data_IF_497629716977
#
_entry.id   IF_497629716977
#
_cell.length_a   1.000
_cell.length_b   1.000
_cell.length_c   1.000
_cell.angle_alpha   90.00
_cell.angle_beta   90.00
_cell.angle_gamma   90.00
#
_symmetry.space_group_name_H-M   'P 1'
#
loop_
_entity.id
_entity.type
_entity.pdbx_description
1 polymer ?
#
# COMPACT_ATOMS: atom_id res chain seq x y z
N UNK A 1 -37.02 0.38 -19.09
CA UNK A 1 -37.24 1.41 -19.59
C UNK A 1 -36.37 2.46 -19.99
N UNK A 2 -35.59 3.11 -19.34
CA UNK A 2 -34.55 4.16 -19.96
C UNK A 2 -33.69 3.69 -21.26
N UNK A 3 -33.54 2.18 -20.80
CA UNK A 3 -32.32 1.36 -21.63
C UNK A 3 -33.14 1.44 -22.76
N UNK A 4 -34.32 1.39 -22.90
CA UNK A 4 -35.42 0.81 -24.37
C UNK A 4 -35.19 2.13 -24.92
N UNK A 5 -35.09 3.52 -24.28
CA UNK A 5 -35.50 4.72 -24.80
C UNK A 5 -34.13 5.00 -25.25
N UNK A 6 -32.99 5.00 -24.73
CA UNK A 6 -31.29 5.38 -24.84
C UNK A 6 -31.37 5.43 -26.27
N UNK A 7 -30.95 6.32 -26.02
CA UNK A 7 -30.30 6.17 -28.20
C UNK A 7 -28.24 6.17 -27.80
N UNK A 8 -27.79 5.84 -28.80
CA UNK A 8 -26.41 5.79 -29.09
C UNK A 8 -25.68 7.03 -28.25
N UNK A 9 -24.94 6.10 -27.39
CA UNK A 9 -23.71 7.16 -27.04
C UNK A 9 -24.59 7.66 -25.42
N UNK A 10 -25.63 7.12 -24.85
CA UNK A 10 -26.56 7.73 -23.70
C UNK A 10 -25.80 7.67 -22.60
N UNK A 11 -25.91 8.53 -22.30
CA UNK A 11 -25.69 8.36 -20.58
C UNK A 11 -26.70 8.39 -19.86
N UNK A 12 -26.87 7.08 -19.21
CA UNK A 12 -28.06 6.69 -17.45
C UNK A 12 -27.57 7.12 -16.35
N UNK A 13 -28.13 7.82 -15.50
CA UNK A 13 -27.59 8.14 -14.14
C UNK A 13 -28.35 7.12 -13.14
N UNK A 14 -28.00 6.07 -12.10
CA UNK A 14 -28.74 5.47 -11.39
C UNK A 14 -28.57 6.31 -9.97
N UNK A 15 -29.41 7.12 -10.07
CA UNK A 15 -29.33 7.85 -8.30
C UNK A 15 -29.97 7.16 -7.35
N UNK A 16 -29.14 7.03 -6.57
CA UNK A 16 -29.43 5.84 -5.15
C UNK A 16 -30.54 4.87 -5.03
N UNK A 17 -30.51 3.89 -5.33
CA UNK A 17 -31.65 3.28 -5.88
C UNK A 17 -31.38 2.01 -5.86
N UNK A 18 -32.22 1.09 -5.38
CA UNK A 18 -31.78 -0.26 -5.56
C UNK A 18 -32.41 -1.62 -6.75
N UNK A 19 -31.88 -1.53 -7.66
CA UNK A 19 -32.92 -2.16 -9.29
C UNK A 19 -32.75 -4.00 -8.93
N UNK A 20 -33.80 -4.46 -8.80
CA UNK A 20 -34.14 -5.84 -8.31
C UNK A 20 -34.05 -6.66 -9.87
N UNK A 21 -34.60 -5.78 -10.94
CA UNK A 21 -35.16 -6.59 -12.31
C UNK A 21 -34.13 -6.36 -12.68
N UNK A 22 -34.03 -7.60 -13.61
CA UNK A 22 -32.85 -8.19 -14.90
C UNK A 22 -33.43 -6.67 -16.06
N UNK A 23 -31.87 -6.40 -16.24
CA UNK A 23 -31.53 -5.54 -17.61
C UNK A 23 -31.33 -6.13 -18.46
N UNK A 24 -32.09 -6.12 -19.52
CA UNK A 24 -31.73 -6.73 -20.72
C UNK A 24 -31.65 -5.45 -21.61
N UNK A 25 -29.82 -5.95 -22.14
CA UNK A 25 -29.16 -4.39 -22.72
C UNK A 25 -29.77 -4.76 -24.18
N UNK A 26 -30.18 -3.65 -24.74
CA UNK A 26 -31.16 -2.93 -26.18
C UNK A 26 -29.96 -3.33 -27.34
N UNK A 27 -30.52 -3.80 -28.25
CA UNK A 27 -29.65 -3.50 -29.26
C UNK A 27 -29.16 -2.34 -30.31
N UNK A 28 -28.50 -1.07 -28.87
CA UNK A 28 -28.01 0.01 -29.63
C UNK A 28 -26.56 0.02 -29.28
N UNK A 29 -25.64 1.18 -29.66
CA UNK A 29 -24.40 1.22 -29.42
C UNK A 29 -23.97 1.84 -28.42
N UNK A 30 -23.04 1.78 -27.22
CA UNK A 30 -22.31 2.20 -26.46
C UNK A 30 -23.53 2.91 -25.59
N UNK A 31 -24.09 2.37 -24.63
CA UNK A 31 -24.67 2.98 -23.47
C UNK A 31 -24.03 2.87 -22.25
N UNK A 32 -23.74 4.10 -21.49
CA UNK A 32 -23.12 4.13 -20.18
C UNK A 32 -24.36 4.45 -19.01
N UNK A 33 -24.06 2.73 -17.97
CA UNK A 33 -24.82 3.49 -16.90
C UNK A 33 -23.38 3.31 -16.03
N UNK A 34 -24.29 4.57 -15.12
CA UNK A 34 -23.32 5.68 -14.81
C UNK A 34 -23.87 5.54 -13.00
N UNK A 35 -23.92 4.84 -11.69
CA UNK A 35 -24.57 4.89 -10.67
C UNK A 35 -23.67 5.59 -9.39
N UNK A 36 -23.62 5.85 -8.32
CA UNK A 36 -22.78 6.35 -7.12
C UNK A 36 -22.39 5.07 -6.34
N UNK A 37 -22.13 5.04 -5.07
CA UNK A 37 -21.79 4.32 -4.20
C UNK A 37 -22.74 3.52 -3.58
N UNK A 38 -23.79 4.34 -4.20
CA UNK A 38 -25.40 3.47 -3.28
C UNK A 38 -26.30 2.95 -4.08
N UNK A 39 -25.99 2.57 -5.91
CA UNK A 39 -26.65 2.19 -6.72
C UNK A 39 -26.62 0.67 -6.71
N UNK A 40 -27.80 -0.29 -6.39
CA UNK A 40 -27.10 -1.60 -6.44
C UNK A 40 -28.08 -2.00 -7.38
N UNK A 41 -27.08 -2.74 -8.24
CA UNK A 41 -27.74 -3.57 -8.95
C UNK A 41 -28.17 -5.57 -8.49
N UNK A 42 -29.69 -5.64 -7.95
CA UNK A 42 -30.15 -7.38 -7.45
C UNK A 42 -30.21 -7.94 -8.23
N UNK A 43 -30.71 -7.62 -9.95
CA UNK A 43 -30.92 -8.57 -11.35
C UNK A 43 -29.65 -8.84 -12.04
N UNK A 44 -29.83 -9.76 -13.07
CA UNK A 44 -28.96 -9.97 -14.22
C UNK A 44 -28.61 -8.54 -15.21
N UNK A 45 -27.66 -8.32 -15.24
CA UNK A 45 -27.17 -7.44 -16.90
C UNK A 45 -26.87 -8.17 -17.82
N UNK A 46 -27.87 -8.23 -18.65
CA UNK A 46 -27.73 -9.30 -20.28
C UNK A 46 -27.05 -8.76 -21.20
N UNK A 47 -25.92 -8.31 -21.56
CA UNK A 47 -25.42 -8.07 -22.99
C UNK A 47 -25.15 -9.24 -24.17
N UNK A 48 -25.95 -9.26 -25.30
CA UNK A 48 -26.65 -10.26 -25.86
C UNK A 48 -26.20 -9.77 -27.55
N UNK A 49 -25.92 -8.92 -27.66
CA UNK A 49 -25.57 -8.44 -28.75
C UNK A 49 -24.22 -7.80 -28.86
N UNK A 50 -23.46 -7.52 -29.88
CA UNK A 50 -22.29 -7.07 -30.42
C UNK A 50 -22.02 -5.00 -30.20
N UNK A 51 -22.40 -4.79 -28.59
CA UNK A 51 -22.53 -3.25 -28.90
C UNK A 51 -21.18 -3.44 -27.37
N UNK A 52 -20.75 -1.99 -27.05
CA UNK A 52 -20.27 -1.51 -26.16
C UNK A 52 -20.88 -1.17 -25.01
N UNK A 53 -20.64 -1.45 -23.87
CA UNK A 53 -21.43 -1.14 -22.68
C UNK A 53 -19.90 -0.70 -21.70
N UNK A 54 -20.55 0.23 -21.38
CA UNK A 54 -19.69 1.27 -20.25
C UNK A 54 -20.68 1.02 -18.77
N UNK A 55 -19.90 0.64 -17.73
CA UNK A 55 -20.54 0.75 -16.07
C UNK A 55 -19.56 1.46 -15.71
N UNK A 56 -20.35 1.95 -14.66
CA UNK A 56 -18.92 3.06 -13.69
C UNK A 56 -20.08 3.20 -12.22
N UNK A 57 -19.37 2.61 -11.56
CA UNK A 57 -20.00 2.98 -9.88
C UNK A 57 -21.28 2.24 -9.31
N UNK A 58 -20.83 1.08 -9.30
CA UNK A 58 -22.19 -0.10 -9.64
C UNK A 58 -21.88 -1.16 -8.32
N UNK A 59 -22.22 -1.44 -7.46
CA UNK A 59 -22.89 -2.39 -7.10
C UNK A 59 -23.80 -3.55 -7.34
N UNK A 60 -22.95 -4.61 -7.55
CA UNK A 60 -23.75 -5.70 -7.86
C UNK A 60 -24.01 -6.78 -6.67
N UNK A 61 -25.38 -7.32 -6.44
CA UNK A 61 -25.42 -8.05 -5.23
C UNK A 61 -26.69 -8.86 -5.98
N UNK A 62 -26.35 -10.47 -5.86
CA UNK A 62 -27.29 -11.36 -6.04
C UNK A 62 -27.34 -11.45 -7.20
N UNK A 63 -27.37 -10.53 -8.55
CA UNK A 63 -26.90 -10.54 -9.54
C UNK A 63 -25.57 -10.55 -10.41
N UNK A 64 -25.49 -10.98 -11.98
CA UNK A 64 -24.47 -11.09 -12.59
C UNK A 64 -24.65 -9.99 -13.69
N UNK A 65 -23.49 -9.79 -14.15
CA UNK A 65 -23.24 -8.92 -15.22
C UNK A 65 -22.63 -10.17 -16.37
N UNK A 66 -23.86 -10.20 -17.25
CA UNK A 66 -23.40 -11.29 -18.63
C UNK A 66 -23.38 -10.66 -19.63
N UNK A 67 -21.87 -10.61 -20.02
CA UNK A 67 -21.44 -10.12 -21.27
C UNK A 67 -21.43 -11.72 -22.55
N UNK A 68 -22.21 -11.96 -23.59
CA UNK A 68 -22.61 -12.78 -23.91
C UNK A 68 -21.87 -12.61 -25.96
N UNK A 69 -21.69 -10.90 -25.45
CA UNK A 69 -21.61 -10.50 -27.33
C UNK A 69 -20.49 -9.61 -27.71
N UNK A 70 -20.80 -8.53 -26.50
CA UNK A 70 -20.04 -7.35 -26.53
C UNK A 70 -19.30 -7.17 -25.87
N UNK A 71 -18.80 -5.56 -26.26
CA UNK A 71 -17.47 -5.37 -25.62
C UNK A 71 -17.85 -4.53 -24.18
N UNK A 72 -17.42 -4.92 -22.96
CA UNK A 72 -17.45 -4.73 -21.45
C UNK A 72 -16.74 -3.70 -21.62
N UNK A 73 -16.95 -2.38 -20.47
CA UNK A 73 -15.97 -1.59 -20.01
C UNK A 73 -16.51 -1.24 -18.64
N UNK A 74 -16.05 -2.11 -17.44
CA UNK A 74 -16.26 -1.62 -16.29
C UNK A 74 -15.06 -0.60 -15.88
N UNK A 75 -15.67 0.37 -14.68
CA UNK A 75 -15.49 1.37 -13.70
C UNK A 75 -15.78 1.54 -12.71
N UNK A 76 -14.98 0.88 -11.30
CA UNK A 76 -15.62 1.03 -10.28
C UNK A 76 -16.69 0.33 -9.58
N UNK A 77 -16.72 -1.48 -10.47
CA UNK A 77 -18.04 -2.19 -9.73
C UNK A 77 -17.47 -2.92 -8.04
N UNK A 78 -18.21 -2.70 -7.40
CA UNK A 78 -18.37 -3.39 -6.05
C UNK A 78 -19.01 -4.80 -6.22
N UNK A 79 -18.91 -5.89 -5.53
CA UNK A 79 -19.52 -7.28 -5.33
C UNK A 79 -19.00 -7.37 -3.81
N UNK A 80 -20.37 -7.89 -3.16
CA UNK A 80 -20.04 -8.78 -2.22
C UNK A 80 -20.61 -10.04 -1.51
N UNK A 81 -20.18 -10.78 -1.58
CA UNK A 81 -20.93 -12.17 -1.18
C UNK A 81 -22.11 -12.81 -2.02
N UNK A 82 -21.71 -12.98 -3.39
CA UNK A 82 -22.05 -13.16 -4.12
C UNK A 82 -22.11 -14.52 -4.75
N UNK A 83 -22.80 -15.48 -4.56
CA UNK A 83 -22.98 -17.05 -5.07
C UNK A 83 -23.15 -17.45 -6.72
N UNK A 84 -23.56 -16.63 -7.25
CA UNK A 84 -23.30 -16.42 -8.92
C UNK A 84 -21.30 -15.92 -9.22
N UNK A 85 -21.25 -16.01 -10.02
CA UNK A 85 -20.27 -15.24 -11.15
C UNK A 85 -20.48 -14.11 -10.92
N UNK A 86 -20.12 -13.00 -10.28
CA UNK A 86 -20.08 -11.69 -10.64
C UNK A 86 -20.16 -10.74 -12.10
N UNK A 87 -19.20 -11.38 -12.82
CA UNK A 87 -18.96 -10.93 -14.15
C UNK A 87 -18.88 -12.37 -14.72
N UNK A 88 -20.06 -12.73 -15.69
CA UNK A 88 -19.58 -13.62 -16.69
C UNK A 88 -19.49 -13.35 -18.23
N UNK A 89 -17.93 -13.36 -18.81
CA UNK A 89 -17.90 -12.51 -20.18
C UNK A 89 -17.37 -13.86 -21.01
N UNK A 90 -17.73 -13.47 -22.34
CA UNK A 90 -17.52 -14.64 -23.46
C UNK A 90 -16.85 -13.85 -24.47
N UNK A 91 -16.74 -12.63 -24.45
CA UNK A 91 -15.76 -11.58 -25.44
C UNK A 91 -14.83 -10.66 -24.76
N UNK A 92 -14.72 -9.57 -25.14
CA UNK A 92 -14.12 -8.14 -24.60
C UNK A 92 -14.04 -7.94 -23.27
N UNK A 93 -14.06 -8.32 -22.38
CA UNK A 93 -13.56 -7.36 -20.97
C UNK A 93 -12.55 -6.15 -20.34
N UNK A 94 -13.15 -5.19 -19.94
CA UNK A 94 -11.90 -4.44 -19.34
C UNK A 94 -12.07 -3.85 -18.00
N UNK A 95 -12.08 -4.47 -16.95
CA UNK A 95 -12.23 -4.03 -15.48
C UNK A 95 -11.20 -3.26 -14.97
N UNK A 96 -11.39 -2.07 -14.87
CA UNK A 96 -10.71 -1.25 -13.71
C UNK A 96 -11.36 -1.23 -11.98
N UNK A 97 -10.48 -0.37 -11.15
CA UNK A 97 -10.97 0.42 -9.78
C UNK A 97 -11.84 -0.42 -9.14
N UNK A 98 -11.88 -1.32 -9.57
CA UNK A 98 -13.22 -2.47 -8.56
C UNK A 98 -12.55 -3.12 -7.52
N UNK A 99 -13.87 -3.66 -6.63
CA UNK A 99 -13.82 -4.56 -5.24
C UNK A 99 -14.33 -5.38 -5.43
N UNK A 100 -14.49 -6.48 -5.15
CA UNK A 100 -14.66 -8.18 -5.50
C UNK A 100 -14.67 -8.37 -4.13
N UNK A 101 -15.56 -8.58 -3.13
CA UNK A 101 -15.05 -9.80 -1.60
C UNK A 101 -16.22 -10.56 -1.44
N UNK A 102 -15.48 -11.72 -1.52
CA UNK A 102 -16.48 -12.96 -0.60
C UNK A 102 -17.05 -13.13 -1.79
N UNK A 103 -17.60 -13.23 -3.12
CA UNK A 103 -17.59 -14.03 -4.03
C UNK A 103 -17.42 -15.63 -4.14
N UNK A 104 -17.82 -16.22 -4.50
CA UNK A 104 -17.92 -17.88 -5.20
C UNK A 104 -16.72 -17.91 -6.21
N UNK A 105 -17.04 -16.61 -7.60
CA UNK A 105 -16.67 -16.50 -8.30
C UNK A 105 -16.39 -14.61 -9.12
N UNK A 106 -15.89 -14.24 -8.84
CA UNK A 106 -15.27 -12.90 -9.21
C UNK A 106 -15.53 -12.57 -10.67
N UNK A 107 -14.89 -13.30 -11.32
CA UNK A 107 -15.12 -13.17 -13.27
C UNK A 107 -15.00 -14.69 -13.00
N UNK A 108 -15.97 -14.73 -14.34
CA UNK A 108 -16.00 -16.20 -15.40
C UNK A 108 -15.82 -15.79 -16.21
N UNK A 109 -14.55 -16.24 -17.23
CA UNK A 109 -14.39 -16.10 -18.59
C UNK A 109 -14.34 -17.74 -19.45
N UNK A 110 -15.01 -17.65 -20.77
CA UNK A 110 -16.11 -18.29 -20.68
C UNK A 110 -15.50 -18.75 -22.74
N UNK A 111 -15.48 -19.33 -23.20
CA UNK A 111 -15.31 -19.38 -24.93
C UNK A 111 -14.28 -18.83 -25.55
N UNK A 112 -14.05 -17.46 -26.20
CA UNK A 112 -13.20 -16.69 -27.21
C UNK A 112 -12.60 -15.76 -26.30
N UNK A 113 -13.46 -15.63 -24.86
CA UNK A 113 -13.25 -14.07 -24.01
C UNK A 113 -12.13 -13.53 -24.19
N UNK A 114 -11.33 -12.18 -24.25
CA UNK A 114 -10.33 -11.73 -23.44
C UNK A 114 -11.14 -11.03 -22.02
N UNK A 115 -9.57 -10.98 -21.04
CA UNK A 115 -10.39 -10.05 -20.29
C UNK A 115 -9.02 -9.54 -19.66
N UNK A 116 -8.95 -7.94 -19.26
CA UNK A 116 -7.57 -7.08 -18.74
C UNK A 116 -8.49 -7.10 -17.29
N UNK A 117 -8.67 -6.93 -15.81
CA UNK A 117 -8.69 -6.31 -14.85
C UNK A 117 -6.96 -5.60 -14.48
N UNK A 118 -7.26 -4.66 -14.10
CA UNK A 118 -6.40 -3.43 -13.66
C UNK A 118 -6.96 -3.02 -12.29
N UNK A 119 -6.02 -2.18 -11.59
CA UNK A 119 -6.25 -1.47 -9.99
C UNK A 119 -7.48 -2.32 -9.62
N UNK A 120 -7.46 -3.64 -8.93
CA UNK A 120 -8.42 -4.29 -8.11
C UNK A 120 -8.74 -4.59 -7.30
N UNK A 121 -9.57 -4.76 -6.50
CA UNK A 121 -9.09 -5.18 -4.86
C UNK A 121 -10.09 -6.73 -5.24
N UNK A 122 -9.47 -7.71 -4.88
CA UNK A 122 -10.08 -9.04 -5.00
C UNK A 122 -9.88 -9.72 -3.48
N UNK A 123 -10.48 -9.87 -2.48
CA UNK A 123 -10.30 -10.27 -1.73
C UNK A 123 -11.17 -11.13 -0.61
N UNK A 124 -11.05 -12.39 -0.03
CA UNK A 124 -11.63 -13.63 0.01
C UNK A 124 -12.59 -14.34 -0.82
N UNK A 125 -12.29 -14.01 -1.69
CA UNK A 125 -13.50 -14.84 -3.37
C UNK A 125 -12.64 -16.26 -3.50
N UNK A 126 -13.51 -16.91 -3.42
CA UNK A 126 -13.01 -18.51 -3.55
C UNK A 126 -12.71 -18.51 -4.66
N UNK A 127 -12.93 -17.64 -6.09
CA UNK A 127 -12.20 -17.89 -7.34
C UNK A 127 -12.31 -16.13 -7.87
N UNK A 128 -11.21 -16.00 -7.89
CA UNK A 128 -10.41 -14.85 -8.74
C UNK A 128 -11.12 -14.62 -10.28
N UNK A 129 -10.36 -15.61 -11.29
CA UNK A 129 -11.29 -16.21 -12.38
C UNK A 129 -11.30 -17.12 -12.60
N UNK A 130 -12.21 -17.86 -12.73
CA UNK A 130 -12.33 -19.21 -13.07
C UNK A 130 -12.44 -19.05 -14.95
N UNK A 131 -11.51 -19.74 -15.53
CA UNK A 131 -11.12 -19.21 -16.82
C UNK A 131 -10.78 -20.86 -17.55
N UNK A 132 -11.49 -21.08 -18.50
CA UNK A 132 -11.58 -22.64 -19.86
C UNK A 132 -10.20 -21.91 -20.39
N UNK A 133 -9.59 -21.99 -20.25
CA UNK A 133 -8.35 -21.83 -21.65
C UNK A 133 -7.81 -20.54 -22.60
N UNK A 134 -8.29 -18.81 -21.83
CA UNK A 134 -8.43 -17.87 -22.68
C UNK A 134 -7.46 -17.04 -21.99
N UNK A 135 -7.19 -15.82 -22.74
CA UNK A 135 -6.61 -15.04 -22.27
C UNK A 135 -7.03 -14.43 -21.20
N UNK A 136 -6.42 -14.00 -20.10
CA UNK A 136 -6.72 -13.10 -19.14
C UNK A 136 -5.55 -12.30 -19.06
N UNK A 137 -5.89 -11.09 -18.42
CA UNK A 137 -4.57 -9.98 -17.62
C UNK A 137 -5.27 -9.61 -16.30
N UNK A 138 -4.21 -9.86 -15.26
CA UNK A 138 -4.79 -9.42 -13.89
C UNK A 138 -3.18 -8.44 -14.06
N UNK A 139 -3.26 -7.23 -13.48
CA UNK A 139 -2.23 -6.36 -13.30
C UNK A 139 -2.43 -4.69 -12.27
N UNK A 140 -1.85 -4.74 -11.42
CA UNK A 140 -1.49 -3.78 -10.58
C UNK A 140 -2.97 -4.04 -9.44
N UNK A 141 -3.05 -5.11 -8.98
CA UNK A 141 -4.30 -5.60 -8.35
C UNK A 141 -3.73 -6.51 -7.12
N UNK A 142 -4.91 -6.21 -5.90
CA UNK A 142 -4.49 -6.24 -4.17
C UNK A 142 -5.04 -7.98 -5.02
N UNK A 143 -4.56 -8.97 -4.87
CA UNK A 143 -4.74 -10.39 -4.66
C UNK A 143 -4.79 -11.04 -3.15
N UNK A 144 -5.92 -10.69 -2.25
CA UNK A 144 -5.17 -10.95 -1.12
C UNK A 144 -6.45 -12.12 -0.52
N UNK A 145 -5.87 -13.08 0.43
CA UNK A 145 -6.86 -14.48 0.87
C UNK A 145 -7.34 -14.97 -0.18
N UNK A 146 -7.95 -15.02 -1.23
CA UNK A 146 -8.62 -15.96 -2.52
C UNK A 146 -8.03 -16.98 -2.37
N UNK A 147 -8.63 -18.33 -2.95
CA UNK A 147 -7.94 -19.20 -3.39
C UNK A 147 -7.44 -19.26 -4.48
N UNK A 148 -5.79 -19.65 -4.14
CA UNK A 148 -4.72 -19.32 -4.89
C UNK A 148 -4.85 -20.30 -6.06
N UNK A 149 -5.50 -21.27 -6.24
CA UNK A 149 -5.60 -22.17 -6.76
C UNK A 149 -6.37 -22.15 -8.04
N UNK A 150 -7.31 -20.79 -8.08
CA UNK A 150 -8.13 -20.04 -8.73
C UNK A 150 -8.07 -18.84 -9.72
N UNK A 151 -6.95 -18.26 -9.66
CA UNK A 151 -6.62 -17.17 -10.66
C UNK A 151 -6.80 -17.70 -11.88
N UNK A 152 -6.93 -18.89 -12.42
CA UNK A 152 -7.28 -19.09 -13.85
C UNK A 152 -5.89 -19.30 -14.51
N UNK A 153 -5.59 -19.37 -15.69
CA UNK A 153 -4.40 -19.34 -16.52
C UNK A 153 -4.56 -18.01 -16.83
N UNK A 154 -4.77 -16.82 -15.94
CA UNK A 154 -3.95 -15.54 -15.92
C UNK A 154 -2.77 -14.59 -15.95
N UNK A 155 -2.52 -14.15 -17.20
CA UNK A 155 -1.35 -13.14 -16.84
C UNK A 155 -1.11 -12.53 -15.20
N UNK A 156 -0.52 -12.63 -14.58
CA UNK A 156 -0.31 -11.72 -13.46
C UNK A 156 0.54 -10.77 -13.35
N UNK A 157 0.73 -9.96 -13.66
CA UNK A 157 1.26 -8.65 -13.60
C UNK A 157 1.60 -7.60 -12.43
N UNK A 158 2.88 -7.50 -11.55
CA UNK A 158 2.46 -6.18 -11.02
C UNK A 158 1.66 -6.35 -10.21
N UNK A 159 0.87 -7.52 -9.02
CA UNK A 159 -0.14 -7.58 -8.27
C UNK A 159 0.60 -8.28 -7.06
N UNK A 160 -0.18 -7.41 -6.15
CA UNK A 160 0.25 -7.85 -4.53
C UNK A 160 -0.56 -9.30 -4.12
N UNK A 161 0.20 -10.10 -4.20
CA UNK A 161 -0.55 -11.37 -3.67
C UNK A 161 -0.18 -12.34 -2.14
N UNK A 162 -1.60 -12.49 -2.13
CA UNK A 162 -1.15 -13.07 -0.36
C UNK A 162 -0.28 -12.01 0.59
N UNK A 163 0.02 -10.97 0.36
CA UNK A 163 0.43 -9.83 1.08
C UNK A 163 -0.53 -9.15 2.02
N UNK A 164 -0.48 -9.09 3.56
CA UNK A 164 -1.58 -8.41 4.13
C UNK A 164 -1.79 -6.84 3.35
N UNK A 165 -2.24 -6.33 2.53
CA UNK A 165 -2.40 -5.00 2.10
C UNK A 165 -2.71 -4.01 3.00
N UNK A 166 -3.08 -4.36 4.38
CA UNK A 166 -3.53 -3.41 5.59
C UNK A 166 -4.75 -2.34 4.80
N UNK A 167 -5.64 -3.03 4.75
CA UNK A 167 -6.79 -2.35 4.81
C UNK A 167 -7.77 -1.85 5.55
N UNK A 168 -7.87 -0.68 5.83
CA UNK A 168 -8.13 0.57 7.26
C UNK A 168 -9.61 0.48 6.88
N UNK A 169 -10.41 -0.17 6.22
CA UNK A 169 -11.94 -0.17 5.87
C UNK A 169 -12.73 -1.55 6.15
N UNK A 170 -13.60 -1.70 5.77
CA UNK A 170 -14.34 -3.17 6.17
C UNK A 170 -14.85 -3.71 4.61
N UNK A 171 -14.85 -2.34 3.84
CA UNK A 171 -14.89 -2.60 2.27
C UNK A 171 -13.96 -2.73 1.49
N UNK A 172 -12.97 -2.79 2.05
CA UNK A 172 -11.81 -3.34 0.98
C UNK A 172 -10.78 -2.41 0.31
N UNK A 173 -11.76 -1.17 0.53
CA UNK A 173 -11.70 0.22 -0.27
C UNK A 173 -10.33 0.84 -0.61
N UNK A 174 -9.78 1.31 0.52
CA UNK A 174 -8.77 2.06 1.06
C UNK A 174 -7.38 1.15 1.75
N UNK A 175 -6.32 1.62 1.95
CA UNK A 175 -5.09 0.74 2.43
C UNK A 175 -4.70 1.87 3.46
N UNK A 176 -3.69 1.29 4.20
CA UNK A 176 -2.78 2.31 5.21
C UNK A 176 -1.98 2.79 4.42
N UNK A 177 -1.48 3.85 5.00
CA UNK A 177 -0.33 4.17 3.71
C UNK A 177 1.29 3.90 4.34
N UNK A 178 1.22 2.92 5.03
CA UNK A 178 2.56 1.94 4.76
C UNK A 178 2.34 1.00 4.37
N UNK A 179 1.34 0.62 3.83
CA UNK A 179 0.96 -1.05 2.92
C UNK A 179 1.45 -1.35 2.12
N UNK A 180 2.51 -2.27 1.63
CA UNK A 180 2.95 -2.73 0.62
C UNK A 180 2.14 -2.51 -0.99
N UNK A 181 1.14 -1.59 -0.77
CA UNK A 181 0.33 -1.64 -2.24
C UNK A 181 0.55 0.19 -2.96
N UNK A 182 1.13 0.49 -1.52
CA UNK A 182 1.24 2.23 -2.34
C UNK A 182 3.04 2.38 -2.32
N UNK A 183 2.75 2.91 -3.65
CA UNK A 183 3.82 3.48 -4.99
C UNK A 183 4.12 2.28 -4.86
N UNK A 184 3.89 0.92 -5.44
CA UNK A 184 3.92 -0.50 -5.57
C UNK A 184 3.75 -0.67 -7.26
N UNK A 185 2.34 -0.09 -7.93
CA UNK A 185 2.30 -0.03 -9.12
C UNK A 185 3.22 0.63 -10.04
N UNK A 186 2.81 0.53 -11.66
CA UNK A 186 3.09 0.54 -13.03
C UNK A 186 3.17 0.94 -13.66
N UNK A 187 1.31 0.89 -14.02
CA UNK A 187 0.58 1.44 -15.39
C UNK A 187 -0.21 2.75 -15.45
N UNK A 188 -0.37 3.32 -16.07
CA UNK A 188 -1.14 4.46 -16.15
C UNK A 188 -2.59 4.31 -16.17
N UNK A 189 -3.22 4.58 -15.64
CA UNK A 189 -4.74 5.33 -14.92
C UNK A 189 -4.85 6.65 -14.80
N UNK A 190 -5.62 7.13 -15.19
CA UNK A 190 -6.14 8.67 -14.87
C UNK A 190 -6.35 8.97 -13.52
N UNK A 191 -7.32 7.74 -12.60
CA UNK A 191 -7.74 8.12 -11.52
C UNK A 191 -8.27 6.62 -10.84
N UNK A 192 -8.32 6.45 -9.29
CA UNK A 192 -8.83 5.74 -9.00
C UNK A 192 -10.52 5.43 -8.66
N UNK A 193 -11.00 4.76 -7.56
CA UNK A 193 -12.27 4.35 -7.85
C UNK A 193 -13.12 6.18 -7.05
N UNK A 194 -12.72 6.75 -6.50
CA UNK A 194 -12.79 8.49 -5.69
C UNK A 194 -13.34 8.95 -6.75
N UNK A 195 -12.21 8.77 -7.99
CA UNK A 195 -11.60 9.95 -8.57
C UNK A 195 -10.41 10.68 -8.55
N UNK A 196 -9.94 10.46 -7.31
CA UNK A 196 -8.37 10.77 -7.10
C UNK A 196 -7.61 10.67 -8.75
N UNK A 197 -6.85 11.51 -8.37
CA UNK A 197 -5.69 10.98 -9.61
C UNK A 197 -4.37 10.09 -9.60
N UNK A 198 -4.25 9.61 -10.21
CA UNK A 198 -2.96 8.81 -9.69
C UNK A 198 -1.47 9.21 -10.94
N UNK A 199 -0.75 8.89 -10.33
CA UNK A 199 -0.08 9.24 -9.17
C UNK A 199 -0.40 10.08 -7.96
N UNK A 200 -0.60 10.15 -6.90
CA UNK A 200 -0.60 10.80 -5.99
C UNK A 200 1.20 11.17 -5.39
N UNK A 201 1.62 9.82 -5.32
CA UNK A 201 2.86 9.90 -5.36
C UNK A 201 4.11 9.81 -5.96
N UNK A 202 4.85 8.80 -5.46
CA UNK A 202 6.04 8.91 -7.25
C UNK A 202 5.40 7.92 -8.02
N UNK A 203 4.70 6.76 -7.71
CA UNK A 203 4.07 5.76 -8.81
C UNK A 203 2.33 5.55 -8.04
N UNK A 204 1.51 5.01 -8.94
CA UNK A 204 0.27 4.58 -8.74
C UNK A 204 0.38 3.72 -7.33
N UNK A 205 -0.55 3.49 -6.59
CA UNK A 205 -1.12 2.29 -5.45
C UNK A 205 -1.25 1.63 -6.12
N UNK A 206 -1.06 -0.06 -6.10
CA UNK A 206 -1.81 -1.42 -6.38
C UNK A 206 -3.35 -1.13 -5.99
N UNK A 207 -4.27 -1.63 -6.30
CA UNK A 207 -5.67 -1.50 -6.12
C UNK A 207 -6.36 -0.77 -6.88
N UNK A 208 -7.81 -0.57 -6.16
CA UNK A 208 -8.79 0.25 -6.47
C UNK A 208 -9.06 1.83 -6.24
N UNK A 209 -7.64 2.14 -4.66
CA UNK A 209 -7.74 3.37 -4.44
C UNK A 209 -6.39 3.48 -4.26
N UNK A 210 -5.91 4.82 -4.64
CA UNK A 210 -4.66 5.78 -4.51
C UNK A 210 -4.99 6.36 -3.44
N UNK A 211 -3.67 6.53 -2.30
CA UNK A 211 -3.24 6.67 -1.18
C UNK A 211 -3.33 8.59 -1.23
N UNK A 212 -3.62 9.44 -0.41
CA UNK A 212 -3.35 10.61 -0.89
C UNK A 212 -2.81 11.38 0.64
N UNK A 213 -2.32 10.38 1.18
CA UNK A 213 -1.15 10.82 2.53
C UNK A 213 -0.06 10.27 2.41
N UNK A 214 1.42 11.07 2.46
CA UNK A 214 2.48 10.47 2.31
C UNK A 214 2.83 9.11 2.90
N UNK A 215 3.48 8.27 2.00
CA UNK A 215 3.96 7.31 3.06
C UNK A 215 5.52 7.38 4.00
N UNK A 216 5.65 6.84 5.37
CA UNK A 216 6.34 7.28 5.84
C UNK A 216 7.05 5.23 6.30
N UNK A 217 8.21 5.20 6.08
CA UNK A 217 8.79 4.02 5.82
C UNK A 217 9.72 3.97 6.95
N UNK A 218 9.68 3.16 7.94
CA UNK A 218 11.26 3.14 9.02
C UNK A 218 11.88 2.08 8.33
N UNK A 219 13.10 2.48 8.15
CA UNK A 219 14.31 1.67 7.38
C UNK A 219 14.99 1.21 8.54
N UNK A 220 16.04 2.02 9.02
CA UNK A 220 16.13 1.32 10.75
C UNK A 220 15.51 2.07 12.07
N UNK A 221 15.43 1.58 12.90
CA UNK A 221 16.18 -0.08 13.28
C UNK A 221 15.67 -1.39 12.60
N UNK A 222 16.31 -2.20 12.13
CA UNK A 222 15.67 -3.14 10.87
C UNK A 222 14.97 -3.91 12.52
N UNK A 223 15.26 -3.92 13.53
CA UNK A 223 14.70 -4.94 14.33
C UNK A 223 14.45 -3.67 15.71
N UNK A 224 13.15 -3.24 15.39
CA UNK A 224 12.77 -2.37 16.75
C UNK A 224 13.13 -2.41 17.97
N UNK A 225 12.52 -4.34 17.81
CA UNK A 225 12.31 -4.67 19.58
C UNK A 225 14.50 -5.02 20.07
N UNK A 226 15.02 -4.72 19.24
CA UNK A 226 16.34 -4.61 19.66
C UNK A 226 16.93 -3.89 19.03
N UNK A 227 17.03 -2.37 19.52
CA UNK A 227 17.50 -1.36 18.79
C UNK A 227 18.39 -0.89 19.56
N UNK A 228 19.42 -0.34 18.82
CA UNK A 228 21.30 0.25 19.56
C UNK A 228 20.38 1.92 19.93
N UNK A 229 21.19 1.74 21.56
CA UNK A 229 21.11 2.98 21.78
C UNK A 229 21.78 4.42 21.27
N UNK A 230 22.26 4.08 20.22
CA UNK A 230 23.08 4.52 18.99
C UNK A 230 22.78 4.80 18.01
N UNK A 231 22.38 3.71 17.36
CA UNK A 231 21.56 3.26 16.34
C UNK A 231 20.65 4.89 15.49
N UNK A 232 21.52 5.32 14.36
CA UNK A 232 20.37 5.90 13.95
C UNK A 232 19.27 5.82 13.53
N UNK A 233 18.37 6.80 13.37
CA UNK A 233 16.90 6.20 12.74
C UNK A 233 17.34 6.55 11.06
N UNK A 234 16.44 5.47 10.61
CA UNK A 234 16.79 5.87 9.08
C UNK A 234 15.01 5.98 8.00
N UNK A 235 14.73 6.66 8.18
CA UNK A 235 13.47 7.08 7.21
C UNK A 235 13.41 7.62 6.08
N UNK A 236 12.41 6.72 5.56
CA UNK A 236 11.80 7.89 4.31
C UNK A 236 10.72 7.83 4.19
N UNK A 237 10.68 9.46 3.66
CA UNK A 237 8.97 9.95 3.40
C UNK A 237 8.59 9.42 2.39
N UNK A 238 7.47 9.04 1.14
CA UNK A 238 7.09 8.80 0.08
C UNK A 238 6.62 9.96 -0.43
N UNK A 239 7.07 10.92 -1.17
CA UNK A 239 5.50 12.28 -1.60
C UNK A 239 6.40 12.98 -2.57
N UNK A 240 6.20 12.98 -3.75
CA UNK A 240 6.82 13.79 -4.39
C UNK A 240 6.88 15.37 -4.24
N UNK A 241 8.63 15.11 -4.03
CA UNK A 241 9.28 16.38 -3.77
C UNK A 241 8.45 18.08 -4.51
N UNK A 242 8.01 18.51 -3.19
CA UNK A 242 7.64 19.82 -3.49
C UNK A 242 6.08 19.95 -3.33
N UNK A 243 5.33 18.63 -2.95
CA UNK A 243 4.10 18.25 -2.25
C UNK A 243 3.96 18.49 -0.78
N UNK A 244 5.17 17.95 -0.54
CA UNK A 244 5.63 18.16 1.16
C UNK A 244 6.96 18.70 1.48
N UNK A 245 6.19 19.78 2.70
CA UNK A 245 8.03 20.85 3.15
C UNK A 245 8.29 19.75 4.01
N UNK A 246 9.33 20.18 4.74
CA UNK A 246 10.04 19.46 5.55
C UNK A 246 9.69 19.23 7.27
N UNK A 247 9.29 20.76 7.34
CA UNK A 247 8.67 21.32 8.44
C UNK A 247 7.32 20.57 8.75
N UNK A 248 7.17 20.02 7.83
CA UNK A 248 5.40 19.39 8.35
C UNK A 248 6.20 18.07 8.27
N UNK A 249 7.41 17.28 8.52
CA UNK A 249 7.56 16.34 9.13
C UNK A 249 8.07 16.10 10.22
N UNK A 250 7.20 15.53 11.42
CA UNK A 250 7.66 15.91 12.73
C UNK A 250 7.72 14.25 13.62
N UNK A 251 8.79 14.66 14.68
CA UNK A 251 9.02 13.38 15.55
C UNK A 251 8.61 14.06 16.86
N UNK A 252 7.77 13.08 17.37
CA UNK A 252 7.71 13.33 18.95
C UNK A 252 8.42 13.25 20.02
N UNK A 253 9.92 12.50 19.26
CA UNK A 253 11.31 12.72 20.07
C UNK A 253 11.82 13.56 20.03
N UNK A 254 12.86 13.98 20.68
CA UNK A 254 13.54 15.17 19.93
C UNK A 254 15.01 14.24 19.90
N UNK A 255 15.10 15.01 18.59
CA UNK A 255 16.05 14.35 17.26
C UNK A 255 16.51 15.10 16.59
N UNK A 256 17.81 15.30 16.00
CA UNK A 256 18.43 15.98 15.30
C UNK A 256 18.79 15.09 13.81
N UNK A 257 18.04 15.69 13.15
CA UNK A 257 17.46 15.57 11.62
C UNK A 257 18.11 16.15 10.26
N UNK A 258 18.58 15.15 9.59
CA UNK A 258 18.94 15.55 8.11
C UNK A 258 18.34 14.97 7.06
N UNK A 259 18.32 15.54 6.25
CA UNK A 259 17.38 15.31 4.85
C UNK A 259 17.85 15.19 3.60
N UNK A 260 17.78 14.58 3.19
CA UNK A 260 17.91 13.88 2.04
C UNK A 260 16.84 13.90 0.75
N UNK A 261 16.97 15.12 0.09
CA UNK A 261 15.79 14.94 -1.38
C UNK A 261 16.25 13.77 -1.90
N UNK A 262 15.15 12.81 -2.55
CA UNK A 262 15.14 11.68 -3.53
C UNK A 262 14.00 11.90 -4.68
N UNK A 263 14.21 11.53 -5.22
CA UNK A 263 13.01 11.36 -6.91
C UNK A 263 11.77 11.46 -6.30
N UNK A 264 11.86 10.48 -5.28
CA UNK A 264 10.51 9.73 -4.56
C UNK A 264 9.96 10.60 -3.53
N UNK A 265 10.58 11.10 -2.81
CA UNK A 265 10.42 12.02 -1.44
C UNK A 265 11.81 12.52 -1.07
N UNK A 266 12.01 12.14 0.48
CA UNK A 266 12.78 12.32 0.99
C UNK A 266 13.44 11.35 2.17
N UNK A 267 14.64 10.93 2.29
CA UNK A 267 15.23 10.09 3.19
C UNK A 267 15.73 10.93 4.15
N UNK A 268 15.36 10.17 5.29
CA UNK A 268 15.97 11.17 7.09
C UNK A 268 16.85 10.12 7.81
N UNK A 269 18.04 10.38 7.92
CA UNK A 269 18.25 10.30 9.13
C UNK A 269 18.15 11.10 10.34
N UNK A 270 17.91 10.44 11.63
CA UNK A 270 17.78 11.15 12.72
C UNK A 270 18.05 10.68 13.88
N UNK A 271 19.32 10.84 14.75
CA UNK A 271 19.38 10.41 15.46
C UNK A 271 18.93 11.44 16.87
N UNK A 272 18.50 10.86 18.17
CA UNK A 272 17.70 11.17 19.38
C UNK A 272 18.77 12.00 20.34
N UNK A 273 17.99 12.88 20.85
CA UNK A 273 18.94 13.80 21.73
C UNK A 273 18.29 14.01 22.30
N UNK A 274 18.56 13.98 24.13
CA UNK A 274 19.51 12.92 24.54
C UNK A 274 19.44 11.82 23.69
N UNK A 275 20.36 11.12 23.71
CA UNK A 275 20.09 9.55 23.39
C UNK A 275 19.35 8.65 24.18
N UNK A 276 18.59 7.60 23.33
CA UNK A 276 18.04 6.83 24.33
C UNK A 276 18.62 5.81 25.21
N UNK A 277 17.82 5.56 26.36
CA UNK A 277 17.97 5.07 27.50
C UNK A 277 18.62 3.74 27.11
N UNK A 278 19.45 2.94 27.86
CA UNK A 278 19.46 1.28 27.78
C UNK A 278 18.24 0.69 27.76
N UNK A 279 17.48 -0.88 27.89
CA UNK A 279 17.12 -1.34 28.71
C UNK A 279 15.45 -0.78 28.94
N UNK A 280 14.95 -0.11 27.99
CA UNK A 280 13.91 1.23 27.85
C UNK A 280 12.99 0.75 26.79
N UNK A 281 11.60 0.98 26.69
CA UNK A 281 10.49 1.07 25.85
C UNK A 281 10.58 2.60 25.84
N UNK A 282 10.86 2.66 24.09
CA UNK A 282 9.93 4.30 23.44
C UNK A 282 9.11 4.39 22.89
N UNK A 283 8.01 5.00 22.58
CA UNK A 283 7.06 5.09 21.61
C UNK A 283 7.79 6.16 20.81
N UNK A 284 8.02 5.62 19.42
CA UNK A 284 8.48 6.84 18.53
C UNK A 284 7.32 6.92 17.41
N UNK A 285 6.81 8.31 17.28
CA UNK A 285 6.01 8.89 16.55
C UNK A 285 6.43 9.69 15.45
N UNK A 286 6.33 9.34 14.09
CA UNK A 286 6.40 10.27 13.17
C UNK A 286 4.90 10.61 12.51
N UNK A 287 4.85 11.94 12.38
CA UNK A 287 4.14 12.36 11.36
C UNK A 287 4.63 13.13 10.53
N UNK A 288 3.97 13.12 8.69
CA UNK A 288 3.74 13.82 7.44
C UNK A 288 2.80 14.39 7.13
N UNK A 289 3.11 15.67 6.70
CA UNK A 289 2.02 16.14 6.37
C UNK A 289 1.84 16.60 4.96
N UNK A 290 1.34 16.79 3.96
CA UNK A 290 1.86 17.27 2.50
C UNK A 290 0.61 18.39 2.80
N UNK A 291 1.05 19.41 1.43
CA UNK A 291 0.36 20.62 1.08
C UNK A 291 -0.82 20.53 0.96
N UNK A 292 -1.67 19.17 0.55
CA UNK A 292 -3.10 19.52 0.55
C UNK A 292 -3.74 19.51 2.03
N UNK A 293 -2.94 18.86 3.19
CA UNK A 293 -3.25 18.92 4.60
C UNK A 293 -3.30 17.29 4.64
N UNK A 294 -3.43 16.65 3.90
CA UNK A 294 -3.20 14.94 4.39
C UNK A 294 -2.23 14.28 5.07
N UNK A 295 -2.33 13.72 6.09
CA UNK A 295 -1.44 13.41 7.49
C UNK A 295 -1.22 12.02 7.64
N UNK A 296 0.13 11.58 7.22
CA UNK A 296 0.15 10.24 7.99
C UNK A 296 1.13 10.15 8.92
N UNK A 297 0.98 9.12 9.69
CA UNK A 297 1.42 8.78 11.13
C UNK A 297 1.97 7.24 11.45
N UNK A 298 3.23 7.46 11.15
CA UNK A 298 4.22 5.93 11.78
C UNK A 298 4.54 5.76 13.47
N UNK A 299 3.35 4.83 14.32
CA UNK A 299 3.79 4.64 15.24
C UNK A 299 4.68 3.31 15.70
N UNK A 300 6.03 3.42 16.23
CA UNK A 300 6.41 2.42 16.29
C UNK A 300 7.22 1.78 17.64
N UNK A 301 6.74 0.96 18.29
CA UNK A 301 7.96 0.40 19.63
C UNK A 301 9.45 0.06 19.40
N UNK A 302 9.94 1.00 20.12
CA UNK A 302 11.23 0.77 19.83
C UNK A 302 11.97 0.43 21.74
N UNK A 303 12.13 -1.23 21.72
CA UNK A 303 12.91 -1.52 22.54
C UNK A 303 14.11 -1.46 22.66
N UNK A 304 14.75 -0.58 23.61
CA UNK A 304 16.51 -0.83 23.12
C UNK A 304 17.03 -1.75 23.89
N UNK A 305 18.31 -1.80 23.86
CA UNK A 305 19.41 -2.36 24.23
C UNK A 305 20.53 -2.09 24.04
N UNK A 306 21.51 -2.92 25.32
CA UNK A 306 22.92 -1.68 25.17
C UNK A 306 23.73 -2.08 23.85
N UNK A 307 24.04 -1.05 23.32
CA UNK A 307 24.77 -1.20 21.86
C UNK A 307 25.95 -1.46 22.68
N UNK A 308 26.46 -2.67 22.15
CA UNK A 308 27.71 -3.91 22.94
C UNK A 308 28.65 -2.81 22.98
N UNK A 309 29.15 -2.95 24.31
CA UNK A 309 29.90 -3.79 25.10
C UNK A 309 31.37 -4.05 24.86
N UNK A 310 32.21 -2.88 23.76
CA UNK A 310 33.51 -2.82 24.14
C UNK A 310 34.07 -1.90 23.64
N UNK A 311 35.18 -1.19 24.71
CA UNK A 311 35.80 -0.54 24.60
C UNK A 311 37.32 -0.41 24.55
N UNK A 312 37.94 -0.04 23.78
CA UNK A 312 39.52 -0.25 23.97
C UNK A 312 40.04 0.98 24.32
N UNK A 313 41.06 0.65 24.89
CA UNK A 313 42.26 1.53 25.81
C UNK A 313 43.81 1.83 25.14
N UNK A 314 43.93 2.56 24.52
CA UNK A 314 45.68 2.73 23.79
C UNK A 314 46.17 3.95 24.40
N UNK A 315 47.37 3.85 25.41
CA UNK A 315 48.17 4.74 25.52
C UNK A 315 48.84 6.04 24.80
N UNK A 316 49.01 5.01 23.74
CA UNK A 316 49.83 5.37 22.10
C UNK A 316 48.78 5.92 21.12
N UNK A 317 47.58 5.85 21.65
CA UNK A 317 46.22 6.43 20.49
C UNK A 317 46.31 7.81 20.00
N UNK A 318 46.66 8.22 18.99
CA UNK A 318 47.47 9.89 18.81
C UNK A 318 46.06 10.16 17.87
N UNK A 319 44.69 9.28 17.83
CA UNK A 319 43.25 10.35 16.86
C UNK A 319 42.71 11.05 18.09
N UNK A 320 41.70 11.41 17.64
CA UNK A 320 40.40 12.37 18.18
C UNK A 320 39.61 10.90 18.95
N UNK A 321 39.77 11.47 20.54
CA UNK A 321 38.97 10.49 21.56
C UNK A 321 37.12 10.71 21.18
N UNK A 322 36.35 10.43 20.39
CA UNK A 322 35.61 10.57 19.97
C UNK A 322 34.52 9.29 20.00
N UNK A 323 34.65 7.91 19.93
CA UNK A 323 34.30 6.88 20.38
C UNK A 323 33.30 6.03 19.43
N UNK A 324 34.23 6.64 18.48
CA UNK A 324 33.73 5.48 17.23
C UNK A 324 34.24 4.93 16.34
N UNK A 325 35.92 5.04 16.47
CA UNK A 325 36.36 4.24 15.71
C UNK A 325 37.91 3.39 17.06
N UNK A 326 38.15 1.95 16.56
CA UNK A 326 38.87 0.98 16.79
C UNK A 326 39.41 0.99 18.31
N UNK A 327 39.95 2.88 18.70
CA UNK A 327 40.85 2.75 20.26
C UNK A 327 40.82 3.87 20.50
N UNK A 328 39.63 4.30 21.10
CA UNK A 328 38.88 6.17 21.29
C UNK A 328 39.42 6.00 22.64
N UNK A 329 40.10 5.85 23.37
CA UNK A 329 40.18 6.28 24.66
C UNK A 329 41.68 6.31 25.08
N UNK A 330 42.56 7.11 25.33
CA UNK A 330 44.12 7.15 25.63
C UNK A 330 44.02 6.62 27.34
N UNK A 331 43.02 6.82 28.22
CA UNK A 331 43.02 6.49 29.62
C UNK A 331 41.68 5.64 30.16
N UNK A 332 42.31 4.46 31.02
CA UNK A 332 40.70 3.55 31.47
C UNK A 332 39.72 4.76 32.22
N UNK A 333 40.23 6.05 33.03
CA UNK A 333 39.30 6.60 33.88
C UNK A 333 38.40 7.52 32.26
N UNK A 334 38.74 7.93 31.11
CA UNK A 334 38.24 8.24 30.10
C UNK A 334 36.81 7.35 29.83
N UNK A 335 37.42 6.49 29.26
CA UNK A 335 36.36 5.04 28.75
C UNK A 335 35.51 5.24 30.07
N UNK A 336 35.62 4.59 31.15
CA UNK A 336 34.98 4.97 32.13
C UNK A 336 33.72 5.72 32.73
N UNK A 337 34.27 6.69 32.27
CA UNK A 337 33.76 8.18 32.57
C UNK A 337 32.73 8.43 31.37
N UNK A 338 33.45 7.84 30.00
CA UNK A 338 32.36 7.76 28.71
C UNK A 338 31.11 7.05 28.82
N UNK A 339 31.11 6.12 29.63
CA UNK A 339 30.86 4.61 30.03
C UNK A 339 29.14 4.90 31.14
N UNK A 340 30.29 5.35 31.99
CA UNK A 340 29.15 6.09 32.95
C UNK A 340 28.22 7.62 32.56
N UNK A 341 28.68 8.00 31.86
CA UNK A 341 27.94 9.09 31.09
C UNK A 341 26.95 8.62 29.76
N UNK A 342 26.88 7.46 29.64
CA UNK A 342 25.98 6.69 28.34
C UNK A 342 25.04 5.92 29.23
N UNK A 343 24.86 5.46 30.25
CA UNK A 343 24.83 4.59 31.15
C UNK A 343 24.86 3.15 30.92
N UNK A 344 26.15 2.54 30.02
CA UNK A 344 26.51 1.53 29.95
C UNK A 344 27.01 0.68 30.80
N UNK A 345 26.30 -0.13 31.74
CA UNK A 345 26.46 -0.73 32.46
C UNK A 345 27.66 -2.25 32.62
N UNK A 346 27.34 -2.67 31.15
CA UNK A 346 28.13 -4.49 30.82
C UNK A 346 29.20 -3.76 29.44
N UNK A 347 30.37 -3.55 29.59
CA UNK A 347 31.00 -3.11 28.84
C UNK A 347 32.54 -4.02 29.16
N UNK A 348 33.03 -4.60 28.13
CA UNK A 348 34.44 -5.17 28.16
C UNK A 348 35.72 -3.91 27.69
N UNK A 349 36.07 -3.38 28.36
CA UNK A 349 37.30 -2.76 28.20
C UNK A 349 38.46 -3.20 28.06
N UNK A 350 38.82 -3.74 26.47
CA UNK A 350 39.89 -4.16 26.13
C UNK A 350 41.41 -3.37 26.00
N UNK A 351 42.03 -3.23 26.96
CA UNK A 351 43.18 -2.78 27.04
C UNK A 351 44.43 -3.72 26.21
N UNK A 352 45.42 -2.82 25.50
CA UNK A 352 46.21 -2.90 24.29
C UNK A 352 47.59 -3.33 24.85
N UNK A 353 47.84 -2.82 26.16
CA UNK A 353 49.54 -2.92 27.09
C UNK A 353 49.26 -3.23 28.33
N UNK A 354 49.84 -3.96 28.80
CA UNK A 354 49.46 -4.54 30.15
C UNK A 354 49.76 -3.91 31.38
N UNK A 355 50.11 -2.39 31.32
CA UNK A 355 50.45 -0.81 32.32
C UNK A 355 49.80 0.19 31.86
N UNK A 356 49.05 0.82 32.33
CA UNK A 356 48.51 1.87 32.30
C UNK A 356 48.80 2.67 33.20
N UNK A 357 49.34 4.01 33.65
CA UNK A 357 49.21 5.01 34.70
C UNK A 357 47.45 5.10 35.19
N UNK A 358 47.29 4.92 36.59
CA UNK A 358 45.67 5.39 37.13
C UNK A 358 45.67 6.81 36.84
N UNK A 359 46.46 7.72 36.53
CA UNK A 359 46.64 9.18 36.77
C UNK A 359 46.71 9.90 35.53
#
# INVERSE_FOLDING_TARGET
RALDIARDDAKIFLDEAVFTENLNWPNKNNISLIGTSNSVIGGDIKIENAVSVNLKYLTVSNGQIRNMAGRLCVDGLRSFQNTQPVVSNSKYAHIQNSIFAYNDVAVENSGLGEIEIIYSNFVSNNAVINNSGQSARLGNSILYNNNQNQFGYANLTNNLVDINPLFIDENFAAVAFNSPAVDAGNENIATDLRGVERPQHHLPDIGAYESDRPNIILLQPLNPENTSITENLAIRIVETPGKIATENIVFNLAVSVDYTAESEGYYLTALPRPLLDTNKVYTLKITAQNNSGNISELIVTLNTVADLTEVFVSKNYAGDEVGLTDYPFRTLQKALTYLTSKGIANATVNIAEAVYPLS
#
